data_IF_244649477074
#
_entry.id   IF_244649477074
#
_cell.length_a   1.000
_cell.length_b   1.000
_cell.length_c   1.000
_cell.angle_alpha   90.00
_cell.angle_beta   90.00
_cell.angle_gamma   90.00
#
_symmetry.space_group_name_H-M   'P 1'
#
loop_
_entity.id
_entity.type
_entity.pdbx_description
1 polymer ?
#
# COMPACT_ATOMS: atom_id res chain seq x y z
N UNK A 1 13.02 44.11 -2.79
CA UNK A 1 12.54 42.96 -2.17
C UNK A 1 11.61 42.58 -1.31
N UNK A 2 11.37 41.21 -1.71
CA UNK A 2 10.24 40.20 -1.99
C UNK A 2 10.32 39.18 -0.68
N UNK A 3 9.34 38.97 0.00
CA UNK A 3 9.84 37.79 0.58
C UNK A 3 9.16 36.17 0.25
N UNK A 4 10.30 35.57 0.06
CA UNK A 4 10.23 34.17 -0.86
C UNK A 4 9.38 33.57 0.37
N UNK A 5 9.28 33.99 1.91
CA UNK A 5 8.95 32.80 2.93
C UNK A 5 7.67 32.33 3.00
N UNK A 6 6.60 33.13 2.92
CA UNK A 6 5.33 32.56 2.37
C UNK A 6 5.08 31.65 1.82
N UNK A 7 5.48 31.08 0.29
CA UNK A 7 5.41 29.89 -0.47
C UNK A 7 6.44 28.61 -0.01
N UNK A 8 7.32 28.65 0.37
CA UNK A 8 8.19 27.78 1.34
C UNK A 8 7.34 27.60 2.36
N UNK A 9 6.92 28.46 3.56
CA UNK A 9 6.35 27.95 4.60
C UNK A 9 5.01 27.44 4.66
N UNK A 10 4.60 27.60 3.38
CA UNK A 10 3.05 27.05 3.09
C UNK A 10 3.43 25.46 2.61
N UNK A 11 4.30 25.40 1.96
CA UNK A 11 5.05 23.80 1.07
C UNK A 11 5.72 23.05 2.60
N UNK A 12 6.18 23.48 3.51
CA UNK A 12 6.90 23.02 4.57
C UNK A 12 5.74 22.58 5.69
N UNK A 13 4.61 24.07 5.54
CA UNK A 13 3.56 23.74 6.33
C UNK A 13 2.37 21.89 5.66
N UNK A 14 2.65 21.77 4.43
CA UNK A 14 1.60 21.08 3.95
C UNK A 14 2.46 19.75 3.72
N UNK A 15 3.68 19.66 3.79
CA UNK A 15 4.87 18.63 4.27
C UNK A 15 4.80 17.92 5.02
N UNK A 16 4.28 19.02 6.56
CA UNK A 16 4.62 18.48 7.58
C UNK A 16 3.17 17.11 8.46
N UNK A 17 1.79 17.57 7.43
CA UNK A 17 0.59 17.49 7.90
C UNK A 17 0.43 15.94 7.16
N UNK A 18 1.21 15.30 6.08
CA UNK A 18 0.78 14.02 5.31
C UNK A 18 0.68 12.65 6.94
N UNK A 19 -0.04 12.36 6.44
CA UNK A 19 -0.10 11.03 7.47
C UNK A 19 0.09 9.63 7.10
N UNK A 20 -0.70 9.73 5.69
CA UNK A 20 -0.15 8.39 5.04
C UNK A 20 0.33 8.57 3.67
N UNK A 21 1.46 7.65 3.39
CA UNK A 21 1.87 7.57 2.27
C UNK A 21 1.35 6.47 1.51
N UNK A 22 0.81 6.42 0.29
CA UNK A 22 0.02 5.08 -0.36
C UNK A 22 1.18 4.94 -1.36
N UNK A 23 1.79 3.94 -1.29
CA UNK A 23 3.12 3.33 -2.95
C UNK A 23 2.36 2.40 -3.44
N UNK A 24 2.26 3.21 -4.62
CA UNK A 24 2.02 2.50 -5.72
C UNK A 24 2.64 2.16 -6.61
N UNK A 25 2.97 0.67 -6.43
CA UNK A 25 4.06 0.56 -8.14
C UNK A 25 3.42 0.19 -9.06
N UNK A 26 3.83 0.60 -9.98
CA UNK A 26 3.31 1.17 -11.34
C UNK A 26 3.46 0.52 -12.92
N UNK A 27 3.45 0.05 -13.53
CA UNK A 27 3.97 -0.83 -15.07
C UNK A 27 3.15 -1.09 -16.02
N UNK A 28 2.83 -0.51 -17.05
CA UNK A 28 1.79 -0.11 -18.06
C UNK A 28 0.36 -0.40 -17.81
N UNK A 29 -0.02 0.66 -16.37
CA UNK A 29 -1.13 0.23 -15.87
C UNK A 29 -2.27 0.81 -16.55
N UNK A 30 -1.81 2.20 -17.74
CA UNK A 30 -2.74 2.92 -19.00
C UNK A 30 -3.90 4.06 -18.24
N UNK A 31 -4.65 3.89 -18.72
CA UNK A 31 -6.54 3.68 -17.89
C UNK A 31 -6.82 3.58 -17.06
N UNK A 32 -6.53 2.06 -16.60
CA UNK A 32 -7.02 1.41 -15.18
C UNK A 32 -6.43 2.30 -14.08
N UNK A 33 -5.54 2.90 -14.10
CA UNK A 33 -5.06 3.79 -12.96
C UNK A 33 -5.96 4.77 -12.49
N UNK A 34 -6.56 5.59 -13.15
CA UNK A 34 -7.39 6.38 -12.95
C UNK A 34 -8.51 5.95 -11.96
N UNK A 35 -9.71 4.34 -12.28
CA UNK A 35 -10.67 4.02 -11.49
C UNK A 35 -9.99 4.28 -9.96
N UNK A 36 -8.61 3.36 -9.86
CA UNK A 36 -7.89 3.46 -8.34
C UNK A 36 -7.96 4.72 -8.37
N UNK A 37 -7.04 5.67 -8.82
CA UNK A 37 -6.77 7.56 -8.54
C UNK A 37 -8.06 8.00 -7.81
N UNK A 38 -9.28 7.92 -8.59
CA UNK A 38 -11.05 8.35 -8.23
C UNK A 38 -11.07 7.61 -7.01
N UNK A 39 -10.79 6.52 -6.66
CA UNK A 39 -11.69 5.40 -5.76
C UNK A 39 -11.09 5.77 -4.52
N UNK A 40 -9.69 6.73 -4.60
CA UNK A 40 -8.80 7.33 -3.69
C UNK A 40 -9.56 8.37 -3.24
N UNK A 41 -9.70 9.48 -4.10
CA UNK A 41 -10.51 10.46 -3.89
C UNK A 41 -12.02 10.31 -3.32
N UNK A 42 -12.51 9.61 -3.52
CA UNK A 42 -13.88 9.52 -3.47
C UNK A 42 -13.56 8.91 -1.84
N UNK A 43 -12.78 7.93 -1.20
CA UNK A 43 -13.42 6.97 0.09
C UNK A 43 -12.32 7.74 1.23
N UNK A 44 -11.16 8.13 0.91
CA UNK A 44 -9.82 8.77 1.63
C UNK A 44 -10.02 9.98 2.20
N UNK A 45 -10.42 10.00 3.79
CA UNK A 45 -10.58 10.97 4.35
C UNK A 45 -9.81 11.95 5.17
N UNK A 46 -8.52 10.86 5.43
CA UNK A 46 -7.15 11.38 5.95
C UNK A 46 -6.20 11.85 4.91
N UNK A 47 -5.34 12.79 5.21
CA UNK A 47 -4.50 13.38 4.71
C UNK A 47 -3.30 12.92 4.04
N UNK A 48 -3.80 12.24 2.72
CA UNK A 48 -2.57 11.56 2.04
C UNK A 48 -2.30 11.87 1.18
N UNK A 49 -1.15 11.38 0.79
CA UNK A 49 0.11 10.95 -0.50
C UNK A 49 -0.08 10.07 -1.48
N UNK A 50 -0.06 10.11 -2.95
CA UNK A 50 0.32 9.04 -3.39
C UNK A 50 1.46 8.80 -4.04
N UNK A 51 2.69 8.01 -3.60
CA UNK A 51 4.13 7.57 -4.24
C UNK A 51 3.85 6.81 -5.16
N UNK A 52 3.44 6.89 -6.54
CA UNK A 52 3.50 6.32 -7.65
C UNK A 52 4.77 5.90 -8.29
N UNK A 53 5.19 4.34 -7.90
CA UNK A 53 6.67 4.19 -8.30
C UNK A 53 6.45 3.36 -9.59
N UNK A 54 7.44 3.94 -10.62
CA UNK A 54 7.56 3.36 -12.11
C UNK A 54 8.74 3.27 -12.62
N UNK A 55 8.97 2.01 -13.64
CA UNK A 55 9.86 1.61 -13.76
C UNK A 55 10.86 2.47 -15.49
N UNK A 56 9.65 2.85 -16.37
CA UNK A 56 10.01 3.47 -17.64
C UNK A 56 9.30 4.64 -17.60
N UNK A 57 9.95 6.01 -18.51
CA UNK A 57 9.36 7.26 -18.48
C UNK A 57 8.75 6.94 -19.72
N UNK A 58 8.52 6.11 -20.47
CA UNK A 58 7.83 5.51 -21.42
C UNK A 58 6.25 4.87 -21.05
N UNK A 59 6.11 4.45 -19.72
CA UNK A 59 5.13 4.04 -19.08
C UNK A 59 3.90 4.83 -19.44
N UNK A 60 2.50 3.94 -19.87
CA UNK A 60 1.36 5.01 -20.60
C UNK A 60 0.61 5.44 -19.34
N UNK A 61 1.05 4.69 -17.98
CA UNK A 61 0.11 5.31 -16.70
C UNK A 61 0.77 6.88 -16.54
N UNK A 62 1.98 7.07 -16.76
CA UNK A 62 2.23 8.67 -16.52
C UNK A 62 1.62 9.36 -17.32
N UNK A 63 1.32 9.40 -18.53
CA UNK A 63 0.87 9.84 -19.49
C UNK A 63 -0.72 10.05 -18.98
N UNK A 64 -1.63 8.99 -18.85
CA UNK A 64 -2.98 9.02 -18.50
C UNK A 64 -3.47 9.63 -17.08
N UNK A 65 -1.76 9.80 -16.15
CA UNK A 65 -2.33 10.66 -14.68
C UNK A 65 -2.55 12.23 -15.44
N UNK A 66 -0.79 12.13 -16.82
CA UNK A 66 -1.07 13.75 -16.44
C UNK A 66 -2.14 14.43 -17.27
N UNK A 67 -2.73 13.56 -18.01
CA UNK A 67 -4.02 13.98 -18.97
C UNK A 67 -5.12 13.86 -17.91
N UNK A 68 -5.22 13.67 -17.11
CA UNK A 68 -6.67 13.54 -16.30
C UNK A 68 -6.79 15.00 -15.05
N UNK A 69 -7.49 15.65 -14.96
CA UNK A 69 -7.91 16.78 -14.54
C UNK A 69 -7.39 16.82 -12.52
N UNK A 70 -6.64 17.33 -11.87
CA UNK A 70 -6.05 17.34 -10.49
C UNK A 70 -6.91 16.76 -10.21
N UNK A 71 -6.08 15.94 -8.51
CA UNK A 71 -6.63 15.40 -8.15
C UNK A 71 -6.27 16.89 -6.45
N UNK A 72 -7.60 16.08 -5.82
CA UNK A 72 -6.95 17.07 -4.48
C UNK A 72 -6.05 16.54 -3.27
N UNK A 73 -5.50 15.62 -4.02
CA UNK A 73 -4.14 14.86 -2.93
C UNK A 73 -3.01 15.33 -3.96
N UNK A 74 -1.86 15.04 -3.15
CA UNK A 74 -0.35 15.25 -4.29
C UNK A 74 -0.28 13.57 -4.87
N UNK A 75 0.29 13.72 -5.94
CA UNK A 75 0.70 12.17 -6.78
C UNK A 75 2.28 12.58 -6.94
N UNK A 76 3.19 11.79 -6.29
CA UNK A 76 4.62 12.21 -6.37
C UNK A 76 5.01 10.98 -7.55
N UNK A 77 5.24 11.09 -8.45
CA UNK A 77 5.87 10.46 -9.17
C UNK A 77 7.95 10.06 -9.39
N UNK A 78 7.87 8.65 -8.65
CA UNK A 78 8.67 8.10 -8.37
C UNK A 78 9.32 7.26 -9.46
N UNK A 79 10.41 7.24 -10.25
CA UNK A 79 11.45 6.65 -10.44
C UNK A 79 12.10 5.15 -9.80
N UNK A 80 11.63 3.55 -10.34
CA UNK A 80 12.07 2.79 -9.55
C UNK A 80 13.51 2.94 -9.59
N UNK A 81 14.30 2.40 -8.24
CA UNK A 81 15.73 2.72 -8.80
C UNK A 81 16.19 0.86 -8.28
N UNK A 82 15.52 0.22 -8.44
CA UNK A 82 15.77 -0.96 -8.55
C UNK A 82 15.25 -1.90 -9.73
N UNK A 83 14.40 -3.16 -9.53
CA UNK A 83 13.95 -3.44 -10.67
C UNK A 83 12.74 -4.44 -10.31
N UNK A 84 11.81 -3.91 -10.87
CA UNK A 84 10.32 -4.72 -10.89
C UNK A 84 9.31 -4.43 -9.52
N UNK A 85 8.54 -5.14 -9.36
CA UNK A 85 7.32 -4.77 -8.41
C UNK A 85 7.90 -4.62 -7.11
N UNK A 86 9.36 -5.94 -6.56
CA UNK A 86 10.30 -5.38 -5.46
C UNK A 86 10.93 -4.04 -5.33
N UNK A 87 11.54 -3.89 -6.59
CA UNK A 87 12.27 -2.55 -6.41
C UNK A 87 11.62 -1.21 -6.54
N UNK A 88 10.19 -1.28 -6.88
CA UNK A 88 9.12 -0.07 -6.57
C UNK A 88 8.59 -0.05 -5.59
N UNK A 89 8.57 -0.91 -4.57
CA UNK A 89 7.80 -0.96 -3.42
C UNK A 89 9.02 -0.25 -2.37
N UNK A 90 10.82 -0.84 -2.39
CA UNK A 90 11.31 -0.49 -1.55
C UNK A 90 11.70 1.12 -1.89
N UNK A 91 11.40 1.56 -3.13
CA UNK A 91 11.89 2.83 -4.13
C UNK A 91 10.84 3.77 -3.16
N UNK A 92 9.74 2.98 -3.25
CA UNK A 92 8.72 4.32 -2.55
C UNK A 92 8.69 4.34 -0.76
N UNK A 93 8.91 3.24 -0.11
CA UNK A 93 8.92 2.71 1.10
C UNK A 93 10.63 3.85 1.54
N UNK A 94 11.55 4.30 1.24
CA UNK A 94 12.45 4.61 0.72
C UNK A 94 12.14 6.27 0.93
N UNK A 95 11.24 6.37 0.09
CA UNK A 95 10.99 7.61 -0.11
C UNK A 95 9.68 8.14 0.41
N UNK A 96 9.26 7.51 1.40
CA UNK A 96 8.11 7.78 2.53
C UNK A 96 8.64 8.53 3.35
N UNK A 97 7.90 9.65 3.88
CA UNK A 97 8.11 9.92 5.72
C UNK A 97 6.88 10.24 6.28
N UNK A 98 5.77 9.82 5.73
CA UNK A 98 4.55 9.49 6.62
C UNK A 98 4.80 8.72 7.86
N UNK A 99 4.01 8.71 8.54
CA UNK A 99 3.62 8.14 10.10
C UNK A 99 3.42 6.73 9.19
N UNK A 100 2.09 6.50 8.50
CA UNK A 100 1.68 5.15 8.05
C UNK A 100 1.71 5.33 6.53
N UNK A 101 2.76 3.58 6.15
CA UNK A 101 3.11 3.83 4.67
C UNK A 101 2.04 2.55 3.73
N UNK A 102 1.25 2.95 3.02
CA UNK A 102 0.27 1.66 2.87
C UNK A 102 0.16 1.11 1.38
N UNK A 103 0.87 -0.05 1.15
CA UNK A 103 1.04 -0.43 0.05
C UNK A 103 0.15 -0.82 -0.80
N UNK A 104 -0.17 -0.24 -1.98
CA UNK A 104 -1.53 -0.46 -2.57
C UNK A 104 -1.21 -1.34 -4.41
N UNK A 105 -1.71 -2.24 -4.60
CA UNK A 105 -1.58 -2.86 -5.76
C UNK A 105 -2.40 -1.55 -6.49
N UNK A 106 -1.69 -1.42 -8.08
CA UNK A 106 -2.32 -0.25 -9.35
C UNK A 106 -3.64 -0.33 -9.73
N UNK A 107 -4.11 -1.85 -9.50
CA UNK A 107 -5.99 -2.36 -10.11
C UNK A 107 -6.64 -2.56 -9.03
N UNK A 108 -6.07 -2.43 -7.67
CA UNK A 108 -7.24 -2.50 -6.56
C UNK A 108 -8.02 -1.03 -6.00
N UNK A 109 -8.52 -0.90 -6.57
CA UNK A 109 -9.67 0.40 -6.83
C UNK A 109 -10.85 0.15 -5.70
N UNK A 110 -11.00 -1.34 -5.45
CA UNK A 110 -11.64 -1.36 -3.99
C UNK A 110 -11.12 -1.18 -2.85
N UNK A 111 -9.86 -1.33 -2.37
CA UNK A 111 -9.68 -1.46 -1.00
C UNK A 111 -9.32 0.37 -0.39
N UNK A 112 -9.48 1.19 -1.67
CA UNK A 112 -9.16 2.50 -0.78
C UNK A 112 -10.42 3.12 0.07
N UNK A 113 -11.85 1.96 0.19
CA UNK A 113 -12.42 2.39 1.61
C UNK A 113 -11.99 2.07 2.94
N UNK A 114 -11.28 1.14 2.81
CA UNK A 114 -10.54 1.12 4.33
C UNK A 114 -9.13 1.15 5.19
N UNK A 115 -8.72 2.12 4.62
CA UNK A 115 -7.65 2.85 4.09
C UNK A 115 -7.51 3.91 5.27
N UNK A 116 -8.63 4.29 5.53
CA UNK A 116 -8.79 5.26 7.11
C UNK A 116 -9.20 4.32 8.25
N UNK A 117 -9.83 3.10 7.96
CA UNK A 117 -9.75 2.33 9.16
C UNK A 117 -8.82 1.69 9.66
N UNK A 118 -7.57 1.54 8.06
CA UNK A 118 -6.50 1.18 8.65
C UNK A 118 -5.29 1.82 9.27
N UNK A 119 -5.45 3.14 9.00
CA UNK A 119 -4.56 4.25 9.23
C UNK A 119 -5.20 4.42 11.06
N UNK A 120 -6.60 4.24 11.60
CA UNK A 120 -6.61 4.50 12.71
C UNK A 120 -6.33 3.33 13.73
N UNK A 121 -6.52 2.31 13.06
CA UNK A 121 -5.60 0.92 13.65
C UNK A 121 -4.14 0.96 13.77
N UNK A 122 -3.65 1.71 12.88
CA UNK A 122 -1.95 2.05 13.43
C UNK A 122 -1.99 3.25 14.12
N UNK A 123 -2.98 4.27 14.62
CA UNK A 123 -2.49 5.68 15.52
C UNK A 123 -2.84 4.50 16.60
N UNK A 124 -3.79 3.76 16.84
CA UNK A 124 -4.15 2.90 17.87
C UNK A 124 -3.26 1.98 18.06
N UNK A 125 -1.37 2.24 17.70
CA UNK A 125 -0.24 1.27 18.69
C UNK A 125 -0.27 0.01 17.38
N UNK A 126 -1.07 -0.30 16.20
CA UNK A 126 -0.61 -1.66 14.89
C UNK A 126 0.55 -0.89 14.09
N UNK A 127 1.53 -2.02 14.33
CA UNK A 127 2.37 -1.75 13.69
C UNK A 127 2.47 -2.54 12.12
N UNK A 128 1.42 -3.51 12.22
CA UNK A 128 1.44 -3.82 10.45
C UNK A 128 -0.45 -4.19 10.52
N UNK A 129 -1.29 -3.64 9.79
CA UNK A 129 -2.74 -3.94 9.24
C UNK A 129 -2.76 -4.72 8.26
N UNK A 130 -3.30 -6.13 8.36
CA UNK A 130 -3.25 -7.05 7.20
C UNK A 130 -4.70 -6.67 7.15
N UNK A 131 -5.13 -6.74 5.94
CA UNK A 131 -6.46 -6.95 5.09
C UNK A 131 -6.62 -8.34 4.83
N UNK A 132 -7.49 -9.12 5.06
CA UNK A 132 -7.96 -10.64 4.49
C UNK A 132 -8.78 -10.74 3.50
N UNK A 133 -8.37 -11.77 2.22
CA UNK A 133 -9.41 -11.49 1.17
C UNK A 133 -10.33 -13.11 1.51
N UNK A 134 -9.80 -13.76 2.54
CA UNK A 134 -10.14 -15.22 3.68
C UNK A 134 -11.00 -15.18 4.91
N UNK A 135 -11.40 -13.78 5.04
CA UNK A 135 -12.28 -13.60 6.17
C UNK A 135 -14.11 -13.72 6.06
N UNK A 136 -14.76 -14.06 6.99
CA UNK A 136 -15.75 -14.05 7.19
C UNK A 136 -16.36 -12.61 5.48
N UNK A 137 -16.88 -12.82 4.76
CA UNK A 137 -17.15 -11.95 3.57
C UNK A 137 -16.27 -11.40 2.44
N UNK A 138 -14.95 -12.09 2.64
CA UNK A 138 -13.86 -11.55 1.54
C UNK A 138 -14.51 -12.42 -0.05
N UNK A 139 -14.30 -11.98 -0.27
CA UNK A 139 -14.48 -12.46 -1.97
C UNK A 139 -12.75 -12.74 -2.82
N UNK A 140 -12.99 -13.82 -3.63
CA UNK A 140 -11.72 -13.91 -4.40
C UNK A 140 -12.15 -14.11 -6.12
N UNK A 141 -12.11 -13.34 -6.83
CA UNK A 141 -12.72 -13.22 -8.10
C UNK A 141 -12.03 -13.18 -9.12
N UNK A 142 -11.90 -14.17 -9.93
CA UNK A 142 -10.92 -14.49 -11.18
C UNK A 142 -9.81 -15.87 -10.91
N UNK A 143 -9.70 -15.94 -10.16
CA UNK A 143 -8.23 -16.40 -9.45
C UNK A 143 -8.70 -18.59 -10.16
N UNK A 144 -8.11 -19.40 -11.08
CA UNK A 144 -8.36 -20.53 -10.77
C UNK A 144 -8.66 -21.24 -9.53
N UNK A 145 -9.52 -22.31 -9.17
CA UNK A 145 -9.58 -22.68 -8.39
C UNK A 145 -8.81 -23.44 -7.89
N UNK A 146 -7.62 -24.35 -8.59
CA UNK A 146 -6.36 -24.96 -8.32
C UNK A 146 -5.29 -23.60 -7.71
N UNK A 147 -5.57 -22.51 -8.37
CA UNK A 147 -4.34 -21.90 -8.09
C UNK A 147 -4.93 -20.94 -6.36
N UNK A 148 -6.29 -20.94 -6.05
CA UNK A 148 -6.60 -20.88 -4.97
C UNK A 148 -6.37 -21.46 -3.93
N UNK A 149 -6.99 -23.14 -4.16
CA UNK A 149 -6.40 -23.76 -3.30
C UNK A 149 -5.12 -24.07 -2.40
N UNK A 150 -4.10 -23.89 -3.40
CA UNK A 150 -2.67 -23.84 -3.24
C UNK A 150 -2.30 -22.69 -2.04
N UNK A 151 -2.38 -21.40 -2.23
CA UNK A 151 -2.55 -20.23 -1.09
C UNK A 151 -3.12 -20.21 -0.34
N UNK A 152 -4.75 -21.28 -0.19
CA UNK A 152 -5.23 -21.39 1.25
C UNK A 152 -4.78 -22.21 1.86
N UNK A 153 -3.97 -23.24 1.31
CA UNK A 153 -2.95 -24.42 1.74
C UNK A 153 -2.06 -23.88 2.68
N UNK A 154 -1.26 -22.91 1.88
CA UNK A 154 0.06 -22.24 2.19
C UNK A 154 -0.23 -21.08 3.51
N UNK A 155 -1.82 -20.14 3.26
CA UNK A 155 -1.99 -18.95 4.29
C UNK A 155 -2.34 -20.22 5.82
N UNK A 156 -2.94 -21.32 5.49
CA UNK A 156 -3.34 -22.39 6.76
C UNK A 156 -1.86 -22.44 7.38
N UNK A 157 -1.56 -23.40 6.44
CA UNK A 157 0.42 -23.84 6.92
C UNK A 157 1.07 -22.46 7.75
N UNK A 158 0.92 -21.19 6.96
CA UNK A 158 1.43 -19.82 7.86
C UNK A 158 0.90 -19.38 9.02
N UNK A 159 -0.41 -19.56 9.10
CA UNK A 159 -1.68 -19.74 10.27
C UNK A 159 -1.28 -20.65 11.15
N UNK A 160 -1.38 -21.95 10.76
CA UNK A 160 -1.26 -22.81 11.97
C UNK A 160 -0.23 -23.19 12.07
N UNK A 161 0.93 -23.37 11.71
CA UNK A 161 2.05 -24.25 11.89
C UNK A 161 2.84 -22.84 12.45
N UNK A 162 3.29 -21.56 11.50
CA UNK A 162 4.30 -20.77 12.12
C UNK A 162 3.79 -19.62 13.12
N UNK A 163 2.34 -19.82 13.16
CA UNK A 163 1.86 -18.90 14.28
C UNK A 163 1.24 -17.44 13.93
N UNK A 164 1.88 -17.16 12.70
CA UNK A 164 1.98 -15.87 11.95
C UNK A 164 0.19 -15.10 11.63
N UNK A 165 0.12 -14.05 12.87
CA UNK A 165 -1.19 -13.81 13.23
C UNK A 165 -2.25 -13.12 11.85
N UNK A 166 -2.49 -13.56 10.52
CA UNK A 166 -2.86 -13.21 9.59
C UNK A 166 -3.76 -14.81 8.88
N UNK A 167 -4.86 -14.65 8.71
CA UNK A 167 -5.26 -15.67 7.59
C UNK A 167 -5.18 -15.05 5.96
N UNK A 168 -4.54 -13.93 5.48
CA UNK A 168 -3.57 -13.93 4.03
C UNK A 168 -2.49 -13.19 4.58
N UNK A 169 -1.41 -14.10 4.82
CA UNK A 169 -0.36 -13.41 4.76
C UNK A 169 0.41 -13.39 3.10
N UNK A 170 -0.62 -13.86 2.29
CA UNK A 170 0.19 -13.33 0.79
C UNK A 170 -0.29 -11.96 0.18
N UNK A 171 -1.30 -11.26 0.62
CA UNK A 171 -2.25 -10.15 0.20
C UNK A 171 -0.93 -9.26 -0.17
N UNK A 172 -0.67 -8.59 -1.10
CA UNK A 172 0.08 -7.43 -1.29
C UNK A 172 -0.35 -5.94 -0.54
N UNK A 173 -1.67 -5.82 -0.70
CA UNK A 173 -1.82 -4.75 0.36
C UNK A 173 -1.99 -4.72 1.56
N UNK A 174 -1.27 -3.67 2.20
CA UNK A 174 -0.90 -3.84 3.80
C UNK A 174 -0.37 -2.66 4.22
N UNK A 175 -1.02 -1.99 5.10
CA UNK A 175 0.29 -0.92 5.78
C UNK A 175 1.08 -1.56 6.91
N UNK A 176 2.47 -0.79 7.12
CA UNK A 176 3.11 -0.40 7.99
C UNK A 176 3.19 0.82 8.72
N UNK A 177 3.63 0.66 9.64
CA UNK A 177 4.04 1.95 10.32
C UNK A 177 5.40 2.39 10.25
N UNK A 178 5.48 3.80 10.61
CA UNK A 178 6.61 4.00 10.33
C UNK A 178 7.93 3.34 11.31
N UNK A 179 8.04 2.93 11.97
CA UNK A 179 8.48 2.55 12.85
C UNK A 179 8.92 0.82 12.18
N UNK A 180 8.18 0.32 11.73
CA UNK A 180 8.53 -1.34 10.59
C UNK A 180 8.97 -0.84 9.82
N UNK A 181 9.14 0.50 8.64
CA UNK A 181 9.60 0.78 7.74
C UNK A 181 11.33 1.03 7.53
N UNK A 182 11.47 1.86 9.44
CA UNK A 182 13.06 2.37 9.92
C UNK A 182 13.49 1.33 10.50
N UNK A 183 12.74 0.39 11.02
CA UNK A 183 13.96 -0.29 12.17
C UNK A 183 13.86 -2.14 11.42
N UNK A 184 12.83 -2.24 10.39
CA UNK A 184 13.29 -3.49 10.04
C UNK A 184 13.36 -3.63 8.43
N UNK A 185 14.87 -4.35 8.37
CA UNK A 185 15.48 -4.09 6.79
C UNK A 185 14.98 -5.09 6.49
N UNK A 186 14.69 -5.27 4.92
CA UNK A 186 14.11 -5.82 3.89
C UNK A 186 15.28 -6.52 3.20
N UNK A 187 15.40 -7.65 3.35
CA UNK A 187 16.35 -8.75 2.93
C UNK A 187 16.24 -9.41 1.39
N UNK A 188 14.59 -9.44 1.39
CA UNK A 188 14.46 -10.19 0.33
C UNK A 188 14.49 -9.48 -0.84
N UNK A 189 14.57 -9.99 -2.29
CA UNK A 189 15.02 -9.43 -3.56
C UNK A 189 13.98 -9.56 -4.49
N UNK A 190 12.67 -10.51 -4.21
CA UNK A 190 12.50 -10.97 -5.58
C UNK A 190 10.01 -10.41 -5.39
N UNK A 191 9.77 -10.11 -6.20
CA UNK A 191 8.22 -9.92 -6.85
C UNK A 191 7.57 -9.17 -4.87
N UNK A 192 6.57 -9.66 -4.72
CA UNK A 192 5.91 -9.64 -3.00
C UNK A 192 6.34 -10.10 -1.91
N UNK A 193 8.22 -10.82 -1.69
CA UNK A 193 8.27 -11.33 -0.50
C UNK A 193 8.55 -10.26 0.16
N UNK A 194 9.00 -9.00 0.30
CA UNK A 194 8.96 -8.34 1.44
C UNK A 194 8.08 -8.36 1.96
N UNK A 195 6.66 -8.36 1.49
CA UNK A 195 5.43 -8.52 2.76
C UNK A 195 5.32 -9.18 3.56
N UNK A 196 5.95 -10.50 3.36
CA UNK A 196 5.60 -11.49 4.06
C UNK A 196 6.86 -11.73 5.43
N UNK A 197 7.97 -11.30 4.88
CA UNK A 197 9.29 -10.39 5.33
C UNK A 197 8.82 -9.85 6.31
N UNK A 198 8.59 -8.74 6.19
CA UNK A 198 7.90 -8.07 7.38
C UNK A 198 6.99 -8.48 8.71
N UNK A 199 6.10 -8.88 8.08
CA UNK A 199 5.16 -9.93 8.59
C UNK A 199 6.13 -11.04 9.69
N UNK A 200 6.29 -11.48 8.88
CA UNK A 200 7.34 -13.02 10.23
C UNK A 200 8.22 -11.71 11.19
N UNK A 201 9.29 -10.99 10.53
CA UNK A 201 9.96 -10.40 11.79
C UNK A 201 9.41 -9.16 12.24
N UNK A 202 8.57 -8.68 11.82
CA UNK A 202 7.25 -8.09 13.19
C UNK A 202 6.60 -9.03 14.21
N UNK A 203 6.13 -9.93 13.75
CA UNK A 203 5.39 -11.50 14.68
C UNK A 203 6.90 -11.56 15.60
N UNK A 204 7.76 -12.11 15.18
CA UNK A 204 8.93 -12.44 15.98
C UNK A 204 9.69 -11.22 16.83
N UNK A 205 9.32 -10.07 16.61
CA UNK A 205 9.77 -8.93 17.74
C UNK A 205 8.90 -8.68 18.21
N UNK A 206 7.18 -9.67 18.33
CA UNK A 206 5.97 -9.44 19.56
C UNK A 206 5.78 -8.24 19.11
N UNK A 207 5.54 -7.39 17.97
CA UNK A 207 5.04 -5.94 17.10
C UNK A 207 3.58 -6.42 17.37
N UNK A 208 2.64 -5.55 17.42
CA UNK A 208 1.45 -5.65 16.80
C UNK A 208 1.21 -5.76 15.63
N UNK A 209 0.20 -7.04 15.49
CA UNK A 209 0.06 -7.27 13.85
C UNK A 209 -1.38 -7.36 14.05
N UNK A 210 -2.20 -6.24 13.55
CA UNK A 210 -3.55 -6.42 13.44
C UNK A 210 -4.22 -6.79 12.24
N UNK A 211 -5.71 -7.38 12.19
CA UNK A 211 -6.61 -7.94 10.88
C UNK A 211 -7.59 -6.95 10.56
N UNK A 212 -7.45 -6.51 9.43
CA UNK A 212 -8.67 -5.78 9.37
C UNK A 212 -9.74 -6.72 8.54
N UNK A 213 -11.26 -6.62 9.19
CA UNK A 213 -12.54 -7.13 8.21
C UNK A 213 -12.66 -6.24 7.77
N UNK A 214 -12.71 -7.20 5.94
CA UNK A 214 -13.16 -6.62 4.90
C UNK A 214 -14.37 -7.01 4.21
N UNK A 215 -15.07 -6.10 3.86
CA UNK A 215 -16.11 -6.39 3.37
C UNK A 215 -16.35 -5.79 1.76
N UNK A 216 -16.22 -6.94 0.79
CA UNK A 216 -16.50 -6.85 -0.45
C UNK A 216 -17.34 -6.73 -1.00
N UNK A 217 -18.00 -5.96 -1.52
CA UNK A 217 -19.48 -5.50 -2.28
C UNK A 217 -19.31 -6.96 -3.51
N UNK A 218 -20.64 -8.00 -3.68
CA UNK A 218 -20.38 -8.77 -4.63
C UNK A 218 -21.39 -7.95 -6.03
N UNK A 219 -21.29 -7.30 -6.20
CA UNK A 219 -21.77 -6.05 -7.34
C UNK A 219 -20.14 -5.97 -8.31
N UNK A 220 -20.02 -7.16 -8.92
CA UNK A 220 -19.95 -6.71 -10.80
C UNK A 220 -19.81 -8.66 -11.02
#
# INVERSE_FOLDING_TARGET
YYPTSRAEDYRLNIESNIEIDIVIPAYFEGESIIEMLDSLSEHVQSNFRVLLCYDLEEDDTLSAIRAHPKYGFEIVFIRNEGVGLHGAVITGFNASTAQSVIMMPADDSWNARIIDQMFEMQSNGADIVCPSRFMKNGSVEGYPAFKLLLVRIAAFCLYQLAFIPTQDPTNGFRSFSRRVIDSIPIESTIGGTFSIELLVKCHRLGWLIERNTFQMDRKR
#
